data_IF_188993830310
#
_entry.id   IF_188993830310
#
_cell.length_a   1.000
_cell.length_b   1.000
_cell.length_c   1.000
_cell.angle_alpha   90.00
_cell.angle_beta   90.00
_cell.angle_gamma   90.00
#
_symmetry.space_group_name_H-M   'P 1'
#
loop_
_entity.id
_entity.type
_entity.pdbx_description
1 polymer ?
#
# COMPACT_ATOMS: atom_id res chain seq x y z
N UNK A 1 -11.60 36.49 26.67
CA UNK A 1 -13.19 35.92 26.26
C UNK A 1 -13.00 34.97 27.30
N UNK A 2 -13.81 34.72 28.40
CA UNK A 2 -13.96 33.89 29.57
C UNK A 2 -14.84 32.79 28.65
N UNK A 3 -14.28 31.18 29.17
CA UNK A 3 -15.21 30.10 28.43
C UNK A 3 -15.85 29.65 29.26
N UNK A 4 -16.79 29.76 29.06
CA UNK A 4 -18.66 29.03 30.18
C UNK A 4 -18.67 27.82 30.47
N UNK A 5 -18.18 26.62 31.00
CA UNK A 5 -18.05 25.51 31.39
C UNK A 5 -19.67 24.49 31.38
N UNK A 6 -20.68 25.63 31.03
CA UNK A 6 -21.95 24.83 32.11
C UNK A 6 -23.17 24.77 30.88
N UNK A 7 -22.73 24.60 29.76
CA UNK A 7 -23.98 24.55 28.65
C UNK A 7 -23.65 23.12 27.68
N UNK A 8 -23.24 22.32 28.39
CA UNK A 8 -23.74 20.86 27.12
C UNK A 8 -24.90 20.33 28.01
N UNK A 9 -26.13 20.29 27.45
CA UNK A 9 -27.45 20.06 27.86
C UNK A 9 -27.04 18.55 26.77
N UNK A 10 -26.99 17.49 27.90
CA UNK A 10 -27.39 15.87 27.29
C UNK A 10 -28.35 15.84 26.69
N UNK A 11 -28.92 15.40 25.15
CA UNK A 11 -30.19 15.07 24.38
C UNK A 11 -30.93 14.20 25.26
N UNK A 12 -32.28 14.71 25.96
CA UNK A 12 -33.07 13.80 26.31
C UNK A 12 -33.07 12.29 25.65
N UNK A 13 -32.86 11.80 24.16
CA UNK A 13 -33.00 10.77 23.96
C UNK A 13 -31.21 9.66 24.67
N UNK A 14 -30.62 10.64 25.09
CA UNK A 14 -29.34 9.74 25.41
C UNK A 14 -29.37 9.65 26.75
N UNK A 15 -30.41 10.22 27.63
CA UNK A 15 -30.26 10.55 29.18
C UNK A 15 -31.32 9.30 29.34
N UNK A 16 -32.45 9.37 28.15
CA UNK A 16 -33.40 8.71 28.12
C UNK A 16 -33.20 6.85 28.35
N UNK A 17 -31.76 6.53 27.11
CA UNK A 17 -31.42 5.27 26.36
C UNK A 17 -30.75 4.68 27.78
N UNK A 18 -29.56 5.85 28.49
CA UNK A 18 -28.70 4.98 29.28
C UNK A 18 -29.91 4.79 30.69
N UNK A 19 -30.92 5.42 31.06
CA UNK A 19 -32.22 4.73 32.42
C UNK A 19 -32.77 3.83 31.95
N UNK A 20 -32.71 3.29 30.58
CA UNK A 20 -33.81 2.13 30.09
C UNK A 20 -32.54 1.03 30.03
N UNK A 21 -31.69 0.99 29.23
CA UNK A 21 -30.50 0.27 29.29
C UNK A 21 -30.26 -1.02 30.38
N UNK A 22 -30.44 -0.30 32.08
CA UNK A 22 -30.71 -1.72 32.61
C UNK A 22 -31.46 -2.68 32.56
N UNK A 23 -33.23 -2.28 32.53
CA UNK A 23 -34.15 -2.83 32.57
C UNK A 23 -34.58 -3.75 31.40
N UNK A 24 -33.66 -3.20 30.02
CA UNK A 24 -33.18 -3.86 28.74
C UNK A 24 -32.40 -5.08 28.85
N UNK A 25 -31.26 -5.03 29.97
CA UNK A 25 -30.35 -6.33 30.04
C UNK A 25 -30.94 -7.16 30.67
N UNK A 26 -32.00 -6.82 31.64
CA UNK A 26 -32.31 -7.78 33.05
C UNK A 26 -33.89 -8.10 31.92
N UNK A 27 -34.55 -7.79 30.66
CA UNK A 27 -35.45 -8.71 30.23
C UNK A 27 -34.75 -9.07 29.20
N UNK A 28 -33.55 -9.60 29.15
CA UNK A 28 -32.99 -10.49 28.06
C UNK A 28 -33.32 -10.56 26.79
N UNK A 29 -33.21 -9.08 26.00
CA UNK A 29 -33.37 -8.84 25.09
C UNK A 29 -32.00 -8.97 24.23
N UNK A 30 -31.47 -9.90 24.67
CA UNK A 30 -29.44 -10.05 23.90
C UNK A 30 -29.66 -11.37 24.39
N UNK A 31 -28.81 -12.16 23.08
CA UNK A 31 -28.53 -13.37 23.32
C UNK A 31 -27.77 -13.94 24.74
N UNK A 32 -27.74 -15.08 25.01
CA UNK A 32 -26.84 -15.44 26.44
C UNK A 32 -25.42 -15.29 26.40
N UNK A 33 -25.06 -16.02 25.23
CA UNK A 33 -23.84 -16.23 25.19
C UNK A 33 -23.11 -14.84 24.80
N UNK A 34 -23.79 -13.98 24.57
CA UNK A 34 -23.23 -12.37 24.26
C UNK A 34 -23.48 -11.74 26.09
N UNK A 35 -24.16 -12.14 26.68
CA UNK A 35 -24.37 -11.87 27.62
C UNK A 35 -22.86 -11.95 28.60
N UNK A 36 -22.99 -13.22 28.65
CA UNK A 36 -21.80 -13.93 29.84
C UNK A 36 -20.45 -13.34 29.51
N UNK A 37 -20.22 -12.93 27.86
CA UNK A 37 -18.48 -12.50 27.48
C UNK A 37 -18.49 -11.20 27.86
N UNK A 38 -19.55 -10.54 27.53
CA UNK A 38 -19.59 -8.88 28.17
C UNK A 38 -19.19 -8.79 29.84
N UNK A 39 -20.34 -10.10 30.68
CA UNK A 39 -19.88 -9.61 32.16
C UNK A 39 -18.35 -9.89 32.00
N UNK A 40 -17.63 -11.03 32.00
CA UNK A 40 -16.21 -11.95 32.08
C UNK A 40 -15.50 -10.64 32.08
N UNK A 41 -15.58 -9.77 30.30
CA UNK A 41 -14.52 -8.96 30.14
C UNK A 41 -14.77 -7.91 31.17
N UNK A 42 -16.03 -7.35 31.77
CA UNK A 42 -16.29 -6.26 32.41
C UNK A 42 -15.64 -6.40 33.89
N UNK A 43 -15.64 -7.84 34.28
CA UNK A 43 -15.26 -8.13 35.84
C UNK A 43 -13.59 -7.99 35.63
N UNK A 44 -13.09 -8.48 34.04
CA UNK A 44 -11.81 -8.52 34.38
C UNK A 44 -11.07 -6.62 33.95
N UNK A 45 -11.84 -6.30 33.40
CA UNK A 45 -11.44 -4.52 33.25
C UNK A 45 -11.55 -4.45 34.19
N UNK A 46 -12.62 -4.21 35.60
CA UNK A 46 -12.65 -3.93 36.50
C UNK A 46 -11.50 -4.27 37.29
N UNK A 47 -10.85 -5.91 37.68
CA UNK A 47 -9.60 -5.96 38.52
C UNK A 47 -8.48 -5.46 37.71
N UNK A 48 -8.23 -5.08 36.45
CA UNK A 48 -7.20 -4.24 36.10
C UNK A 48 -7.13 -3.05 36.64
N UNK A 49 -8.21 -2.02 36.07
CA UNK A 49 -8.48 -0.67 36.68
C UNK A 49 -7.63 -0.75 38.29
N UNK A 50 -8.33 -1.36 39.16
CA UNK A 50 -7.51 -1.33 40.74
C UNK A 50 -6.21 -1.87 40.79
N UNK A 51 -5.52 -1.75 39.89
CA UNK A 51 -4.12 -1.92 39.92
C UNK A 51 -3.11 -0.84 40.18
N UNK A 52 -4.02 0.29 39.12
CA UNK A 52 -2.96 1.15 38.71
C UNK A 52 -3.09 2.61 39.28
N UNK A 53 -3.96 2.73 40.38
CA UNK A 53 -4.76 4.22 40.64
C UNK A 53 -3.93 5.19 41.74
N UNK A 54 -2.35 5.25 41.06
CA UNK A 54 -1.70 6.70 41.51
C UNK A 54 -0.95 6.94 40.17
N UNK A 55 -1.16 8.37 39.40
CA UNK A 55 -0.23 9.48 38.88
C UNK A 55 -1.48 9.70 38.05
N UNK A 56 -1.64 9.40 37.06
CA UNK A 56 -2.13 9.94 35.62
C UNK A 56 -4.03 10.09 35.74
N UNK A 57 -4.21 11.12 36.11
CA UNK A 57 -5.71 11.19 36.03
C UNK A 57 -6.28 12.23 35.13
N UNK A 58 -5.15 12.29 33.67
CA UNK A 58 -6.00 13.01 32.95
C UNK A 58 -5.73 12.52 31.36
N UNK A 59 -4.43 12.20 31.32
CA UNK A 59 -4.59 11.42 29.54
C UNK A 59 -4.43 9.90 29.78
N UNK A 60 -4.85 9.03 31.05
CA UNK A 60 -5.52 7.52 30.77
C UNK A 60 -6.89 7.51 30.66
N UNK A 61 -7.63 8.76 31.35
CA UNK A 61 -8.94 8.89 31.21
C UNK A 61 -9.58 9.32 29.97
N UNK A 62 -8.77 10.13 28.74
CA UNK A 62 -9.23 9.87 27.70
C UNK A 62 -9.20 8.80 26.55
N UNK A 63 -7.49 8.19 26.98
CA UNK A 63 -7.65 6.92 25.84
C UNK A 63 -8.21 5.88 26.49
N UNK A 64 -8.41 5.74 27.57
CA UNK A 64 -9.33 4.50 28.21
C UNK A 64 -10.94 5.10 27.40
N UNK A 65 -11.67 6.21 27.37
CA UNK A 65 -12.57 6.63 27.03
C UNK A 65 -12.80 6.34 25.56
N UNK A 66 -11.83 6.75 24.70
CA UNK A 66 -11.47 6.71 23.20
C UNK A 66 -11.77 4.99 23.36
N UNK A 67 -10.76 4.24 23.78
CA UNK A 67 -10.95 2.77 23.53
C UNK A 67 -12.20 2.15 24.14
N UNK A 68 -12.44 2.47 24.78
CA UNK A 68 -14.17 2.18 25.30
C UNK A 68 -15.41 2.55 24.71
N UNK A 69 -14.69 3.91 23.89
CA UNK A 69 -16.32 4.64 22.80
C UNK A 69 -16.17 3.81 21.94
N UNK A 70 -14.81 2.96 21.44
CA UNK A 70 -14.91 2.22 20.12
C UNK A 70 -15.23 0.61 20.66
N UNK A 71 -15.36 0.12 21.61
CA UNK A 71 -15.68 -1.03 22.17
C UNK A 71 -17.01 -0.96 22.21
N UNK A 72 -17.41 -0.31 22.78
CA UNK A 72 -19.13 0.32 22.84
C UNK A 72 -19.43 0.43 21.34
N UNK A 73 -18.30 0.88 20.20
CA UNK A 73 -19.06 1.17 19.11
C UNK A 73 -19.40 -0.28 18.55
N UNK A 74 -18.25 -1.31 18.49
CA UNK A 74 -18.26 -3.19 18.06
C UNK A 74 -19.12 -3.33 19.13
N UNK A 75 -20.17 -3.25 19.87
CA UNK A 75 -21.17 -3.63 21.33
C UNK A 75 -22.44 -3.49 20.52
N UNK A 76 -22.37 -1.91 20.00
CA UNK A 76 -23.84 -1.67 19.93
C UNK A 76 -24.37 -1.78 18.17
N UNK A 77 -24.45 -2.34 17.63
CA UNK A 77 -25.33 -2.89 16.23
C UNK A 77 -25.24 -1.88 15.49
N UNK A 78 -23.93 -1.42 14.93
CA UNK A 78 -23.91 -0.73 13.80
C UNK A 78 -22.86 -1.48 12.61
N UNK A 79 -22.42 -2.86 13.09
CA UNK A 79 -21.61 -3.76 11.81
C UNK A 79 -23.18 -4.54 11.12
N UNK A 80 -23.67 -3.95 10.30
CA UNK A 80 -24.75 -5.18 9.42
C UNK A 80 -24.29 -6.28 8.79
N UNK A 81 -25.15 -7.39 9.56
CA UNK A 81 -24.99 -8.64 9.26
C UNK A 81 -24.05 -9.24 8.15
N UNK A 82 -24.34 -8.05 7.08
CA UNK A 82 -23.28 -8.39 5.62
C UNK A 82 -21.51 -7.73 6.05
N UNK A 83 -21.81 -6.27 6.75
CA UNK A 83 -20.28 -5.99 7.48
C UNK A 83 -19.39 -7.22 8.01
N UNK A 84 -20.42 -8.13 9.01
CA UNK A 84 -19.90 -9.03 10.08
C UNK A 84 -19.32 -10.04 9.47
N UNK A 85 -19.70 -10.15 8.30
CA UNK A 85 -19.70 -11.23 7.35
C UNK A 85 -18.41 -11.40 5.86
N UNK A 86 -18.27 -9.56 6.20
CA UNK A 86 -17.07 -9.41 5.37
C UNK A 86 -16.18 -9.46 6.21
N UNK A 87 -15.80 -8.72 7.50
CA UNK A 87 -14.72 -8.69 8.31
C UNK A 87 -14.20 -10.10 8.56
N UNK A 88 -15.10 -11.26 8.86
CA UNK A 88 -14.70 -12.39 8.82
C UNK A 88 -14.58 -13.39 7.62
N UNK A 89 -14.24 -12.57 6.54
CA UNK A 89 -13.94 -13.41 5.11
C UNK A 89 -12.49 -12.71 4.66
N UNK A 90 -12.17 -11.79 5.27
CA UNK A 90 -10.65 -10.81 4.82
C UNK A 90 -9.85 -12.03 5.40
N UNK A 91 -8.74 -12.84 4.87
CA UNK A 91 -7.39 -12.97 5.32
C UNK A 91 -6.62 -12.12 5.53
N UNK A 92 -6.42 -12.18 6.99
CA UNK A 92 -5.73 -10.74 7.53
C UNK A 92 -4.40 -10.10 6.52
N UNK A 93 -5.18 -8.74 6.50
CA UNK A 93 -4.43 -8.66 5.33
C UNK A 93 -2.74 -8.46 5.84
N UNK A 94 -2.27 -9.14 7.48
CA UNK A 94 -0.35 -9.26 7.63
C UNK A 94 -0.19 -10.52 6.59
N UNK A 95 -1.81 -11.64 6.50
CA UNK A 95 -1.07 -12.53 5.96
C UNK A 95 -0.22 -12.39 4.93
N UNK A 96 -0.67 -11.17 4.01
CA UNK A 96 0.37 -10.83 2.59
C UNK A 96 1.77 -10.53 2.52
N UNK A 97 2.40 -10.52 3.51
CA UNK A 97 3.82 -10.19 3.77
C UNK A 97 4.29 -11.74 3.85
N UNK A 98 3.70 -12.58 4.31
CA UNK A 98 4.17 -14.16 4.90
C UNK A 98 3.80 -15.10 3.70
N UNK A 99 3.30 -14.76 2.54
CA UNK A 99 2.72 -15.95 1.36
C UNK A 99 4.15 -16.12 0.48
N UNK A 100 4.19 -17.19 0.33
CA UNK A 100 5.43 -17.51 -0.50
C UNK A 100 5.00 -18.14 -1.56
N UNK A 101 3.67 -17.87 -2.04
CA UNK A 101 2.51 -18.06 -3.03
C UNK A 101 2.51 -17.36 -4.41
N UNK A 102 3.24 -16.12 -4.35
CA UNK A 102 2.82 -15.47 -5.12
C UNK A 102 4.29 -14.88 -6.43
N UNK A 103 5.04 -15.37 -6.87
CA UNK A 103 5.28 -15.20 -8.11
C UNK A 103 4.41 -16.08 -8.85
N UNK A 104 3.41 -15.61 -9.38
CA UNK A 104 3.03 -16.29 -10.52
C UNK A 104 3.89 -16.45 -12.00
N UNK A 105 4.84 -15.36 -12.10
CA UNK A 105 5.99 -15.89 -13.39
C UNK A 105 6.78 -17.27 -12.53
N UNK A 106 7.50 -17.29 -11.63
CA UNK A 106 8.04 -17.70 -10.91
C UNK A 106 7.13 -19.36 -11.02
N UNK A 107 6.39 -19.88 -10.72
CA UNK A 107 5.48 -20.80 -10.85
C UNK A 107 5.35 -21.55 -11.58
N UNK A 108 4.85 -20.47 -13.11
CA UNK A 108 4.70 -20.59 -14.50
C UNK A 108 5.94 -21.34 -15.01
N UNK A 109 6.94 -20.83 -14.41
CA UNK A 109 8.20 -20.87 -15.08
C UNK A 109 8.70 -22.21 -14.66
N UNK A 110 8.66 -22.29 -13.06
CA UNK A 110 9.09 -24.42 -12.75
C UNK A 110 8.09 -25.41 -13.28
N UNK A 111 6.65 -24.87 -13.39
CA UNK A 111 5.87 -25.41 -13.67
C UNK A 111 6.23 -25.91 -15.70
N UNK A 112 6.44 -25.07 -16.52
CA UNK A 112 6.70 -25.46 -17.60
C UNK A 112 8.37 -25.86 -17.90
N UNK A 113 9.32 -25.65 -16.97
CA UNK A 113 10.49 -25.82 -16.73
C UNK A 113 10.62 -27.97 -16.47
N UNK A 114 9.84 -27.99 -15.71
CA UNK A 114 9.48 -29.74 -15.19
C UNK A 114 8.44 -30.33 -16.12
N UNK A 115 7.87 -29.57 -17.23
CA UNK A 115 6.91 -30.40 -18.34
C UNK A 115 8.24 -30.19 -19.48
N UNK A 116 9.67 -29.93 -19.59
CA UNK A 116 10.86 -30.04 -20.10
C UNK A 116 10.54 -28.91 -21.39
N UNK A 117 9.89 -27.59 -21.30
CA UNK A 117 9.81 -26.97 -22.25
C UNK A 117 10.90 -25.35 -22.10
N UNK A 118 11.93 -25.75 -22.70
CA UNK A 118 13.01 -24.54 -22.60
C UNK A 118 12.58 -23.06 -22.30
N UNK A 119 12.14 -22.44 -21.28
CA UNK A 119 12.02 -21.36 -20.57
C UNK A 119 13.25 -20.64 -20.79
N UNK A 120 13.28 -19.50 -21.46
CA UNK A 120 14.17 -18.54 -20.77
C UNK A 120 13.63 -17.81 -19.99
N UNK A 121 12.45 -16.75 -19.98
CA UNK A 121 11.89 -16.10 -19.26
C UNK A 121 10.40 -16.37 -19.49
N UNK A 122 9.74 -15.54 -17.92
CA UNK A 122 8.22 -15.09 -17.85
C UNK A 122 8.08 -13.76 -17.23
N UNK A 123 7.62 -12.90 -17.88
CA UNK A 123 6.91 -11.68 -17.58
C UNK A 123 5.29 -11.31 -17.10
N UNK A 124 5.49 -10.98 -16.05
CA UNK A 124 4.30 -10.19 -15.64
C UNK A 124 4.13 -8.98 -15.77
N UNK A 125 3.04 -8.15 -16.26
CA UNK A 125 3.06 -6.96 -16.60
C UNK A 125 1.84 -6.63 -16.17
N UNK A 126 1.91 -5.67 -14.65
CA UNK A 126 0.81 -5.52 -13.49
C UNK A 126 0.47 -3.60 -13.88
N UNK A 127 -0.78 -3.18 -14.01
CA UNK A 127 -0.73 -1.81 -13.89
C UNK A 127 -1.13 -1.54 -15.11
N UNK A 128 -2.12 -1.14 -16.11
CA UNK A 128 -2.60 -0.81 -16.92
C UNK A 128 -4.47 -1.45 -18.07
N UNK A 129 -4.11 -1.47 -19.26
CA UNK A 129 -5.59 -1.85 -20.31
C UNK A 129 -4.86 -3.26 -20.39
N UNK A 130 -3.36 -3.96 -20.44
CA UNK A 130 -2.56 -4.81 -21.08
C UNK A 130 -1.96 -5.66 -19.50
N UNK A 131 -2.86 -5.84 -18.69
CA UNK A 131 -2.15 -6.98 -17.82
C UNK A 131 -1.97 -8.27 -18.42
N UNK A 132 -0.64 -9.19 -17.97
CA UNK A 132 -0.53 -10.08 -18.73
C UNK A 132 0.34 -11.35 -17.74
N UNK A 133 0.91 -11.76 -19.37
CA UNK A 133 2.01 -12.55 -18.70
C UNK A 133 2.74 -12.81 -20.61
N UNK A 134 4.00 -13.00 -20.49
CA UNK A 134 5.02 -13.37 -21.20
C UNK A 134 5.71 -14.39 -21.60
N UNK A 135 5.72 -15.53 -21.84
CA UNK A 135 6.56 -16.33 -21.88
C UNK A 135 7.29 -16.43 -22.89
N UNK A 136 8.97 -16.16 -22.46
CA UNK A 136 9.71 -16.43 -23.68
C UNK A 136 10.18 -17.87 -23.56
N UNK A 137 10.36 -18.56 -24.71
CA UNK A 137 11.23 -19.59 -24.81
C UNK A 137 12.34 -19.84 -26.13
N UNK A 138 13.21 -20.15 -25.28
CA UNK A 138 14.65 -20.47 -25.67
C UNK A 138 14.61 -21.93 -26.75
N UNK A 139 14.18 -21.18 -27.66
CA UNK A 139 13.74 -22.79 -28.63
C UNK A 139 13.65 -21.89 -30.08
N UNK A 140 14.57 -23.04 -30.97
CA UNK A 140 14.42 -22.59 -32.69
C UNK A 140 13.32 -22.56 -33.46
N UNK A 141 12.75 -21.59 -34.15
CA UNK A 141 11.36 -21.67 -34.86
C UNK A 141 10.60 -22.70 -35.42
N UNK A 142 10.97 -23.94 -35.35
CA UNK A 142 10.63 -25.13 -35.45
C UNK A 142 9.72 -25.48 -34.66
N UNK A 143 10.99 -25.49 -32.99
CA UNK A 143 10.84 -26.16 -31.98
C UNK A 143 9.85 -25.43 -31.18
N UNK A 144 9.65 -24.31 -31.55
CA UNK A 144 8.93 -22.94 -30.90
C UNK A 144 7.30 -22.89 -31.66
N UNK A 145 6.92 -23.48 -32.84
CA UNK A 145 5.62 -23.56 -33.48
C UNK A 145 5.38 -25.06 -33.32
N UNK A 146 6.30 -26.39 -33.07
CA UNK A 146 5.71 -26.91 -32.25
C UNK A 146 5.03 -27.17 -30.71
N UNK A 147 5.55 -26.44 -29.63
CA UNK A 147 5.58 -26.25 -28.62
C UNK A 147 4.74 -24.81 -28.01
N UNK A 148 4.59 -24.21 -28.51
CA UNK A 148 4.11 -22.68 -28.38
C UNK A 148 2.04 -22.73 -27.89
N UNK A 149 1.68 -23.90 -28.80
CA UNK A 149 0.32 -23.93 -28.16
C UNK A 149 0.00 -24.46 -27.25
N UNK A 150 0.91 -25.75 -26.39
CA UNK A 150 1.25 -26.04 -25.17
C UNK A 150 0.88 -25.44 -24.05
N UNK A 151 2.64 -25.04 -24.26
CA UNK A 151 2.90 -23.71 -23.69
C UNK A 151 1.57 -22.56 -22.98
N UNK A 152 1.01 -22.02 -24.35
CA UNK A 152 0.15 -21.16 -23.89
C UNK A 152 -1.14 -21.73 -23.46
N UNK A 153 -1.33 -23.18 -23.70
CA UNK A 153 -2.15 -23.71 -22.57
C UNK A 153 -2.10 -23.81 -21.62
N UNK A 154 -0.68 -24.36 -20.95
CA UNK A 154 -0.36 -24.15 -19.30
C UNK A 154 -0.81 -23.12 -18.89
N UNK A 155 0.04 -22.00 -19.69
CA UNK A 155 -0.38 -20.18 -19.03
C UNK A 155 -1.69 -20.22 -18.70
N UNK A 156 -2.65 -20.52 -19.44
CA UNK A 156 -3.74 -20.09 -19.71
C UNK A 156 -4.72 -20.88 -18.17
N UNK A 157 -4.61 -22.00 -18.23
CA UNK A 157 -4.71 -23.05 -17.28
C UNK A 157 -4.63 -22.56 -15.96
N UNK A 158 -3.36 -21.93 -16.08
CA UNK A 158 -3.00 -21.36 -14.57
C UNK A 158 -3.19 -20.28 -14.24
N UNK A 159 -3.36 -19.59 -14.88
CA UNK A 159 -3.99 -18.05 -14.71
C UNK A 159 -5.68 -18.21 -14.48
N UNK A 160 -6.32 -19.04 -15.14
CA UNK A 160 -7.89 -19.48 -14.96
C UNK A 160 -8.09 -20.68 -13.18
N UNK A 161 -7.09 -21.11 -12.63
CA UNK A 161 -6.97 -22.12 -11.92
C UNK A 161 -8.10 -21.26 -11.16
N UNK A 162 -8.27 -22.19 -9.79
CA UNK A 162 -9.06 -22.21 -8.83
C UNK A 162 -8.87 -21.18 -7.78
N UNK A 163 -7.46 -20.86 -7.84
CA UNK A 163 -6.99 -20.09 -6.92
C UNK A 163 -6.85 -18.94 -7.45
N UNK A 164 -7.43 -18.38 -8.54
CA UNK A 164 -6.82 -16.88 -8.90
C UNK A 164 -8.28 -16.62 -9.29
N UNK A 165 -9.49 -17.16 -8.81
CA UNK A 165 -10.91 -17.01 -9.09
C UNK A 165 -11.34 -15.80 -8.45
N UNK A 166 -11.81 -14.98 -9.63
CA UNK A 166 -12.45 -13.62 -8.32
C UNK A 166 -11.04 -12.49 -8.31
N UNK A 167 -9.80 -13.13 -8.49
CA UNK A 167 -8.97 -12.29 -8.53
C UNK A 167 -8.73 -11.23 -10.55
N UNK A 168 -8.07 -10.48 -10.15
CA UNK A 168 -7.88 -9.57 -11.87
C UNK A 168 -6.18 -10.60 -12.40
N UNK A 169 -6.32 -11.93 -12.12
CA UNK A 169 -5.01 -12.43 -12.45
C UNK A 169 -5.84 -13.21 -13.38
N UNK A 170 -7.25 -13.62 -12.94
CA UNK A 170 -8.04 -14.42 -13.99
C UNK A 170 -8.13 -14.02 -15.27
N UNK A 171 -7.96 -13.25 -15.67
CA UNK A 171 -8.47 -11.82 -16.77
C UNK A 171 -7.07 -12.08 -17.63
N UNK A 172 -6.16 -12.24 -17.50
CA UNK A 172 -4.22 -12.17 -17.75
C UNK A 172 -4.49 -12.57 -18.94
N UNK A 173 -3.92 -11.92 -20.03
CA UNK A 173 -3.61 -12.65 -21.40
C UNK A 173 -2.30 -12.84 -21.09
N UNK A 174 -2.07 -14.53 -21.68
CA UNK A 174 -1.02 -15.31 -22.06
C UNK A 174 -0.65 -15.20 -23.47
N UNK A 175 0.83 -14.65 -23.52
CA UNK A 175 1.27 -14.91 -24.96
C UNK A 175 2.42 -15.35 -24.76
N UNK A 176 3.10 -16.26 -25.59
CA UNK A 176 4.33 -16.73 -26.37
C UNK A 176 5.15 -16.14 -26.93
N UNK A 177 6.50 -16.44 -27.13
CA UNK A 177 7.22 -15.91 -28.21
C UNK A 177 8.66 -16.64 -28.30
N UNK A 178 9.14 -16.87 -29.30
CA UNK A 178 10.50 -17.06 -28.78
C UNK A 178 11.73 -15.95 -28.61
N UNK A 179 12.20 -16.52 -27.99
CA UNK A 179 13.74 -15.91 -27.37
C UNK A 179 14.38 -15.30 -29.21
N UNK A 180 15.06 -14.10 -29.27
CA UNK A 180 15.77 -13.70 -29.91
C UNK A 180 16.54 -13.24 -29.62
N UNK A 181 18.44 -13.91 -29.76
CA UNK A 181 19.07 -13.11 -29.59
C UNK A 181 19.09 -11.93 -30.28
N UNK A 182 19.34 -10.85 -29.31
CA UNK A 182 20.05 -9.04 -29.92
C UNK A 182 20.85 -9.29 -30.89
N UNK A 183 20.89 -8.56 -31.87
CA UNK A 183 21.88 -8.44 -32.94
C UNK A 183 23.21 -8.02 -32.60
N UNK A 184 24.40 -8.41 -33.37
CA UNK A 184 25.64 -8.05 -32.67
C UNK A 184 25.70 -6.31 -32.80
N UNK A 185 25.51 -5.75 -33.61
CA UNK A 185 25.08 -4.50 -33.33
C UNK A 185 24.60 -3.94 -32.30
N UNK A 186 23.22 -4.29 -31.56
CA UNK A 186 22.91 -3.86 -30.86
C UNK A 186 23.66 -4.36 -29.07
N UNK A 187 24.52 -5.34 -28.99
CA UNK A 187 25.11 -6.17 -28.40
C UNK A 187 26.68 -4.68 -28.75
N UNK A 188 26.68 -4.08 -29.49
CA UNK A 188 28.14 -3.64 -29.11
C UNK A 188 27.28 -2.36 -28.48
N UNK A 189 26.46 -1.54 -28.98
CA UNK A 189 25.79 -0.23 -28.79
C UNK A 189 25.51 -0.21 -27.05
N UNK A 190 25.28 -1.42 -27.02
CA UNK A 190 24.78 -1.57 -25.41
C UNK A 190 26.20 -1.55 -24.52
N UNK A 191 27.07 -2.82 -25.32
CA UNK A 191 28.89 -2.72 -24.24
C UNK A 191 29.03 -0.84 -24.23
N UNK A 192 29.03 -0.35 -24.95
CA UNK A 192 29.37 1.06 -25.66
C UNK A 192 28.48 2.11 -24.31
N UNK A 193 26.97 1.99 -24.63
CA UNK A 193 26.20 2.99 -24.05
C UNK A 193 27.12 2.74 -22.51
N UNK A 194 27.00 0.93 -21.86
CA UNK A 194 27.31 0.49 -20.35
C UNK A 194 28.40 1.29 -20.10
N UNK A 195 29.82 1.26 -21.06
CA UNK A 195 31.07 1.71 -20.81
C UNK A 195 30.95 3.27 -20.53
N UNK A 196 30.24 3.76 -20.90
CA UNK A 196 30.19 5.52 -21.40
C UNK A 196 29.43 5.78 -20.38
N UNK A 197 28.32 5.20 -19.68
CA UNK A 197 27.82 5.02 -18.50
C UNK A 197 28.60 4.99 -17.17
N UNK A 198 29.23 3.42 -17.41
CA UNK A 198 29.86 3.55 -16.43
C UNK A 198 31.58 4.37 -15.87
N UNK A 199 31.68 4.94 -16.86
CA UNK A 199 33.01 5.94 -16.98
C UNK A 199 32.80 7.53 -16.37
N UNK A 200 31.04 7.92 -16.29
CA UNK A 200 30.60 9.05 -15.87
C UNK A 200 30.14 8.55 -14.89
N UNK A 201 29.79 7.41 -14.32
CA UNK A 201 29.61 7.17 -12.66
C UNK A 201 30.97 7.00 -12.06
N UNK A 202 32.12 6.94 -12.07
CA UNK A 202 33.26 6.83 -11.72
C UNK A 202 33.98 8.11 -11.32
N UNK A 203 33.27 9.01 -12.62
CA UNK A 203 34.10 10.49 -12.19
C UNK A 203 32.96 10.99 -11.44
N UNK A 204 31.51 11.52 -11.42
CA UNK A 204 31.01 11.81 -10.34
C UNK A 204 31.07 11.44 -9.23
N UNK A 205 31.11 9.66 -8.79
CA UNK A 205 31.58 9.03 -7.65
C UNK A 205 32.77 9.65 -6.81
N UNK A 206 34.10 9.77 -7.63
CA UNK A 206 34.97 10.78 -7.41
C UNK A 206 35.12 11.94 -7.02
N UNK A 207 34.24 12.94 -7.95
CA UNK A 207 33.67 14.38 -7.78
C UNK A 207 33.23 14.70 -6.13
N UNK A 208 31.75 13.27 -6.17
CA UNK A 208 31.20 13.54 -4.86
C UNK A 208 31.64 13.21 -3.44
N UNK A 209 33.24 12.39 -3.55
CA UNK A 209 33.86 11.57 -2.47
C UNK A 209 33.75 12.95 -0.77
N UNK A 210 34.39 14.07 -1.33
CA UNK A 210 35.22 15.15 -0.68
C UNK A 210 33.93 15.76 0.11
N UNK A 211 32.40 15.34 -0.53
CA UNK A 211 31.33 16.50 0.12
C UNK A 211 30.09 14.98 1.34
N UNK A 212 30.97 13.88 1.82
CA UNK A 212 30.60 12.56 2.16
C UNK A 212 28.82 12.28 1.09
N UNK A 213 28.50 12.52 0.12
CA UNK A 213 27.58 12.50 -0.12
C UNK A 213 26.60 10.88 -1.00
N UNK A 214 26.13 10.85 0.39
CA UNK A 214 25.67 9.15 0.39
C UNK A 214 24.16 9.04 -0.55
N UNK A 215 23.56 10.22 -1.32
CA UNK A 215 22.45 10.08 -2.18
C UNK A 215 22.18 9.52 -3.35
N UNK A 216 21.28 9.43 -3.68
CA UNK A 216 21.51 8.71 -5.03
C UNK A 216 21.17 9.50 -6.14
N UNK A 217 22.08 8.93 -7.14
CA UNK A 217 22.75 9.64 -8.44
C UNK A 217 22.23 9.11 -9.52
N UNK A 218 21.06 9.19 -10.29
CA UNK A 218 20.58 9.33 -11.34
C UNK A 218 21.63 9.16 -12.94
N UNK A 219 21.78 8.30 -13.43
CA UNK A 219 22.47 8.29 -15.28
C UNK A 219 21.45 8.31 -15.87
N UNK A 220 22.08 8.45 -16.89
CA UNK A 220 21.13 9.08 -18.23
C UNK A 220 21.92 9.10 -19.17
N UNK A 221 22.27 8.94 -20.19
CA UNK A 221 23.39 8.57 -21.23
C UNK A 221 24.13 10.11 -21.42
N UNK A 222 23.33 11.01 -21.41
CA UNK A 222 23.69 12.47 -21.49
C UNK A 222 23.35 13.65 -20.48
N UNK A 223 23.08 12.65 -19.09
CA UNK A 223 22.44 13.48 -17.93
C UNK A 223 22.91 12.82 -16.52
N UNK A 224 22.75 13.78 -15.78
CA UNK A 224 23.35 12.96 -14.38
C UNK A 224 22.58 14.13 -13.66
N UNK A 225 21.36 13.12 -12.63
CA UNK A 225 20.71 13.53 -11.99
C UNK A 225 21.08 13.55 -10.44
N UNK A 226 21.71 15.24 -9.54
CA UNK A 226 21.71 15.17 -8.12
C UNK A 226 20.96 14.52 -7.35
N UNK A 227 20.25 14.01 -6.46
CA UNK A 227 19.28 13.83 -5.55
C UNK A 227 19.56 14.48 -3.80
N UNK A 228 19.44 15.61 -4.20
CA UNK A 228 19.94 16.79 -2.59
C UNK A 228 18.45 17.14 -1.77
N UNK A 229 18.84 16.57 -0.45
CA UNK A 229 18.14 17.13 0.49
C UNK A 229 17.38 18.66 0.26
N UNK A 230 16.15 19.02 0.43
CA UNK A 230 15.82 20.18 0.52
C UNK A 230 16.14 21.57 1.46
N UNK A 231 16.40 20.86 2.79
CA UNK A 231 17.32 21.34 3.67
C UNK A 231 18.68 21.50 3.48
N UNK A 232 19.34 21.35 2.75
CA UNK A 232 20.84 21.14 2.11
C UNK A 232 20.79 23.10 1.77
N UNK A 233 21.87 23.52 1.71
CA UNK A 233 22.06 25.12 2.18
C UNK A 233 22.48 25.14 0.49
N UNK A 234 21.77 26.13 -0.40
CA UNK A 234 22.66 26.67 -1.98
C UNK A 234 23.82 26.40 -1.76
N UNK A 235 24.42 27.04 -0.87
CA UNK A 235 26.03 27.23 -1.36
C UNK A 235 26.70 25.95 -1.71
N UNK A 236 26.27 24.93 -0.65
CA UNK A 236 26.79 23.56 -0.83
C UNK A 236 25.95 23.02 -2.36
N UNK A 237 25.11 23.28 -2.10
CA UNK A 237 24.39 22.60 -3.58
C UNK A 237 25.05 23.06 -4.87
N UNK A 238 25.17 24.54 -4.78
CA UNK A 238 26.46 24.87 -6.08
C UNK A 238 27.55 24.56 -5.66
N UNK A 239 28.41 24.24 -4.92
CA UNK A 239 29.73 23.84 -4.64
C UNK A 239 29.43 22.20 -5.33
N UNK A 240 28.38 21.41 -4.99
CA UNK A 240 28.77 19.95 -5.19
C UNK A 240 28.68 19.81 -6.60
N UNK A 241 27.47 20.63 -7.28
CA UNK A 241 27.03 20.65 -8.71
C UNK A 241 28.00 20.98 -9.40
N UNK A 242 28.87 22.39 -9.22
CA UNK A 242 30.14 22.53 -9.58
C UNK A 242 31.29 21.55 -9.74
N UNK A 243 31.56 21.03 -8.41
CA UNK A 243 32.77 19.76 -8.26
C UNK A 243 32.12 18.64 -9.47
N UNK A 244 31.22 18.34 -9.53
CA UNK A 244 30.85 17.24 -10.89
C UNK A 244 30.78 18.08 -12.66
N UNK A 245 30.51 19.26 -12.42
CA UNK A 245 30.66 19.58 -13.81
C UNK A 245 31.46 20.05 -13.78
N UNK A 246 32.94 20.56 -13.35
CA UNK A 246 34.65 20.28 -13.39
C UNK A 246 35.26 19.31 -13.42
N UNK A 247 34.22 18.22 -12.71
CA UNK A 247 35.15 16.75 -12.82
C UNK A 247 34.68 16.22 -14.38
N UNK A 248 33.89 16.28 -15.05
CA UNK A 248 33.05 15.93 -16.28
C UNK A 248 33.87 16.39 -17.34
N UNK A 249 34.32 17.84 -17.01
CA UNK A 249 34.45 18.73 -18.40
C UNK A 249 36.03 17.96 -17.98
N UNK A 250 37.02 17.96 -16.87
CA UNK A 250 38.24 17.47 -16.95
C UNK A 250 38.43 15.82 -17.85
N UNK A 251 37.47 15.59 -18.03
CA UNK A 251 37.21 13.85 -18.45
C UNK A 251 36.89 14.34 -20.05
N UNK A 252 36.89 15.39 -20.74
CA UNK A 252 36.35 15.74 -21.63
C UNK A 252 34.74 15.00 -22.12
N UNK A 253 33.85 15.46 -21.32
CA UNK A 253 32.46 15.04 -20.89
C UNK A 253 31.80 16.12 -20.72
N UNK A 254 32.17 17.25 -21.39
CA UNK A 254 31.17 18.62 -21.16
C UNK A 254 29.98 18.25 -21.92
N UNK A 255 29.30 17.82 -22.36
CA UNK A 255 27.67 17.30 -22.93
C UNK A 255 27.60 16.59 -22.41
N UNK A 256 27.76 15.78 -21.18
CA UNK A 256 26.99 15.48 -19.80
C UNK A 256 26.13 16.41 -19.40
N UNK A 257 24.75 16.65 -19.14
CA UNK A 257 24.14 17.51 -18.31
C UNK A 257 23.78 17.35 -17.22
N UNK A 258 24.64 18.35 -16.23
CA UNK A 258 24.13 18.11 -14.60
C UNK A 258 23.05 18.39 -14.21
N UNK A 259 21.93 17.95 -13.60
CA UNK A 259 20.77 18.52 -12.93
C UNK A 259 21.05 18.27 -11.69
N UNK A 260 20.35 18.88 -10.73
CA UNK A 260 19.76 19.03 -9.19
C UNK A 260 18.49 18.71 -9.04
N UNK A 261 17.53 17.73 -8.10
CA UNK A 261 16.68 17.22 -7.75
C UNK A 261 16.40 17.59 -6.35
N UNK A 262 15.96 18.39 -5.44
CA UNK A 262 15.41 18.30 -4.45
C UNK A 262 14.46 17.65 -3.98
N UNK A 263 14.37 17.08 -3.05
CA UNK A 263 13.49 15.93 -2.23
C UNK A 263 13.38 16.40 -0.69
N UNK A 264 12.36 16.64 -0.35
CA UNK A 264 11.73 16.65 1.07
C UNK A 264 12.53 15.44 2.32
N UNK A 265 13.63 15.03 3.15
CA UNK A 265 13.74 14.28 4.02
C UNK A 265 12.38 13.57 4.72
N UNK A 266 11.53 14.16 5.19
CA UNK A 266 10.97 14.02 6.11
C UNK A 266 9.42 13.35 5.41
N UNK A 267 9.32 13.86 4.40
CA UNK A 267 8.46 13.35 3.00
C UNK A 267 9.25 11.25 2.92
N UNK A 268 10.16 11.52 2.35
CA UNK A 268 10.78 10.78 2.04
C UNK A 268 10.75 9.67 3.20
N UNK A 269 10.79 10.12 4.59
CA UNK A 269 11.31 8.74 5.39
C UNK A 269 9.63 8.29 5.66
N UNK A 270 8.76 9.20 5.72
CA UNK A 270 7.14 8.85 6.09
C UNK A 270 6.80 7.94 4.55
N UNK A 271 7.39 8.26 3.90
CA UNK A 271 6.79 7.22 2.50
C UNK A 271 7.53 5.86 2.94
N UNK A 272 8.80 5.90 3.30
CA UNK A 272 9.45 4.39 3.75
C UNK A 272 8.62 3.82 4.80
N UNK A 273 8.36 4.34 5.43
CA UNK A 273 7.85 3.90 6.34
C UNK A 273 6.02 3.35 6.35
N UNK A 274 5.47 4.22 5.08
CA UNK A 274 4.04 3.63 5.15
C UNK A 274 4.21 2.75 3.45
N UNK A 275 5.25 2.29 3.29
CA UNK A 275 5.60 1.75 2.00
C UNK A 275 4.61 0.19 1.88
N UNK A 276 5.00 -0.27 3.17
CA UNK A 276 4.46 -1.44 3.41
C UNK A 276 2.92 -1.95 4.18
N UNK A 277 2.64 -0.60 4.72
CA UNK A 277 0.66 -0.75 4.47
C UNK A 277 0.15 0.20 3.09
N UNK A 278 0.91 0.82 2.31
CA UNK A 278 -0.25 1.48 1.23
C UNK A 278 0.18 -0.05 0.79
N UNK A 279 1.52 -0.38 0.48
CA UNK A 279 1.64 -1.86 -0.31
C UNK A 279 0.74 -2.71 -0.24
N UNK A 280 0.29 -2.88 0.84
CA UNK A 280 -0.20 -4.21 1.00
C UNK A 280 -2.11 -3.88 0.50
N UNK A 281 -2.44 -2.48 1.28
CA UNK A 281 -3.78 -2.28 0.53
C UNK A 281 -3.89 -2.08 -0.65
N UNK A 282 -2.71 -1.65 -1.40
CA UNK A 282 -2.59 -1.82 -2.85
C UNK A 282 -2.89 -3.11 -3.56
N UNK A 283 -1.95 -3.98 -2.99
CA UNK A 283 -2.13 -5.74 -3.15
C UNK A 283 -3.53 -6.18 -3.09
N UNK A 284 -3.92 -6.43 -2.05
CA UNK A 284 -5.35 -6.97 -2.10
C UNK A 284 -6.75 -6.34 -2.71
N UNK A 285 -6.80 -4.77 -2.30
CA UNK A 285 -7.78 -4.04 -3.31
C UNK A 285 -7.55 -4.19 -4.34
N UNK A 286 -6.39 -4.00 -5.11
CA UNK A 286 -6.28 -4.24 -6.82
C UNK A 286 -6.48 -5.59 -7.18
N UNK A 287 -5.89 -6.26 -6.28
CA UNK A 287 -5.52 -7.27 -7.14
C UNK A 287 -7.34 -8.62 -7.43
N UNK A 288 -8.05 -8.40 -5.81
CA UNK A 288 -9.49 -8.93 -5.79
C UNK A 288 -10.64 -8.34 -6.78
N UNK A 289 -11.39 -8.93 -7.54
CA UNK A 289 -12.24 -7.68 -8.67
C UNK A 289 -13.82 -7.19 -7.79
N UNK A 290 -13.86 -8.29 -6.30
CA UNK A 290 -15.41 -8.07 -5.39
C UNK A 290 -14.72 -6.41 -5.11
N UNK A 291 -13.56 -6.05 -4.51
CA UNK A 291 -13.07 -4.52 -4.11
C UNK A 291 -13.81 -3.65 -4.90
N UNK A 292 -14.07 -3.97 -6.70
CA UNK A 292 -14.08 -2.57 -6.97
C UNK A 292 -13.30 -1.60 -7.49
N UNK A 293 -11.79 -1.52 -7.06
CA UNK A 293 -10.57 -0.71 -6.75
C UNK A 293 -10.06 -0.26 -8.01
N UNK A 294 -9.90 0.92 -8.65
CA UNK A 294 -9.48 0.98 -9.37
C UNK A 294 -7.79 1.40 -9.18
N UNK A 295 -7.57 1.87 -8.33
CA UNK A 295 -6.15 2.36 -7.92
C UNK A 295 -6.49 2.56 -5.99
N UNK A 296 -5.29 2.55 -5.57
CA UNK A 296 -4.44 3.20 -4.34
C UNK A 296 -3.44 3.97 -4.25
N UNK A 297 -3.23 5.45 -3.82
CA UNK A 297 -2.58 6.25 -4.21
C UNK A 297 -2.10 6.61 -2.88
N UNK A 298 -1.06 7.65 -2.17
CA UNK A 298 -1.07 8.40 -1.39
C UNK A 298 0.09 9.77 -0.85
N UNK A 299 -0.17 10.37 -0.33
CA UNK A 299 0.30 11.58 -0.32
C UNK A 299 0.59 12.21 1.34
N UNK A 300 2.12 12.55 1.27
CA UNK A 300 2.36 13.37 2.82
C UNK A 300 2.32 14.65 2.34
N UNK A 301 1.71 15.48 3.81
CA UNK A 301 1.60 16.65 3.66
C UNK A 301 1.48 17.14 5.03
N UNK A 302 2.76 18.24 5.48
CA UNK A 302 2.50 18.47 6.67
C UNK A 302 2.05 17.54 7.56
N UNK A 303 3.59 16.42 7.80
CA UNK A 303 3.71 15.23 8.69
C UNK A 303 2.32 14.09 8.30
N UNK A 304 0.91 14.97 7.91
CA UNK A 304 -0.41 13.86 7.56
C UNK A 304 0.12 12.95 6.27
N UNK A 305 -0.20 11.75 6.60
CA UNK A 305 -0.29 10.64 5.67
C UNK A 305 -1.53 10.49 4.81
N UNK A 306 -2.04 10.87 4.05
CA UNK A 306 -3.09 10.75 2.96
C UNK A 306 -3.11 9.43 2.28
N UNK A 307 -4.22 8.62 2.53
CA UNK A 307 -3.99 7.45 1.57
C UNK A 307 -5.15 7.46 1.00
N UNK A 308 -5.34 7.27 -0.92
CA UNK A 308 -6.37 7.61 -1.62
C UNK A 308 -6.95 6.32 -2.01
N UNK A 309 -7.85 5.30 -1.66
CA UNK A 309 -8.96 4.48 -2.20
C UNK A 309 -9.79 5.00 -3.83
N UNK A 310 -9.63 4.32 -4.48
CA UNK A 310 -10.19 4.96 -5.58
C UNK A 310 -10.95 3.49 -6.33
N UNK A 311 -12.41 3.93 -6.26
CA UNK A 311 -13.15 2.59 -6.72
C UNK A 311 -13.63 2.69 -8.13
N UNK A 312 -14.10 1.93 -8.62
CA UNK A 312 -14.74 2.69 -10.22
C UNK A 312 -16.08 2.34 -10.10
N UNK A 313 -17.00 2.37 -9.07
CA UNK A 313 -18.07 2.85 -8.90
C UNK A 313 -18.38 4.38 -9.11
N UNK A 314 -19.62 4.31 -9.53
CA UNK A 314 -19.50 6.24 -9.40
C UNK A 314 -20.60 6.70 -8.12
N UNK A 315 -20.49 7.71 -7.55
CA UNK A 315 -20.88 8.19 -6.51
C UNK A 315 -22.54 7.61 -6.29
N UNK A 316 -23.40 7.78 -7.88
CA UNK A 316 -25.03 7.52 -8.00
C UNK A 316 -24.99 6.14 -7.49
N UNK A 317 -23.92 5.38 -7.61
CA UNK A 317 -24.55 3.75 -7.83
C UNK A 317 -25.16 3.43 -6.18
N UNK A 318 -25.94 2.86 -5.84
CA UNK A 318 -26.75 3.06 -4.96
C UNK A 318 -25.97 1.90 -3.82
N UNK A 319 -25.23 1.49 -4.07
CA UNK A 319 -24.02 0.42 -3.06
C UNK A 319 -22.68 1.04 -2.93
N UNK A 320 -22.48 2.33 -3.85
CA UNK A 320 -21.09 2.83 -3.86
C UNK A 320 -20.87 3.62 -2.09
N UNK A 321 -22.33 4.59 -1.14
CA UNK A 321 -21.81 4.49 0.24
C UNK A 321 -21.60 3.17 1.18
N UNK A 322 -21.80 2.16 0.80
CA UNK A 322 -21.52 1.52 1.93
C UNK A 322 -20.31 0.21 1.63
N UNK A 323 -20.13 0.11 0.21
CA UNK A 323 -18.78 -0.32 -0.40
C UNK A 323 -17.18 0.40 -0.35
N UNK A 324 -17.80 1.86 -0.15
CA UNK A 324 -16.63 2.94 0.12
C UNK A 324 -16.41 2.98 2.02
N UNK A 325 -17.52 2.48 2.81
CA UNK A 325 -17.28 2.10 4.04
C UNK A 325 -16.38 0.92 4.18
N UNK A 326 -17.00 0.00 3.65
CA UNK A 326 -16.24 -1.57 3.83
C UNK A 326 -14.58 -1.23 3.90
N UNK A 327 -14.41 -0.61 2.39
CA UNK A 327 -13.24 -0.55 2.20
C UNK A 327 -11.83 0.71 2.87
N UNK A 328 -12.91 1.33 3.61
CA UNK A 328 -12.53 2.34 4.76
C UNK A 328 -11.84 1.29 5.63
N UNK A 329 -13.03 0.82 6.33
CA UNK A 329 -12.70 -0.32 7.64
C UNK A 329 -11.36 -1.19 7.82
N UNK A 330 -11.81 -1.61 5.90
CA UNK A 330 -10.76 -2.74 5.95
C UNK A 330 -9.31 -2.14 6.19
N UNK A 331 -9.45 -1.09 5.51
CA UNK A 331 -7.65 -0.29 5.58
C UNK A 331 -7.10 0.28 7.02
N UNK A 332 -8.47 0.46 7.49
CA UNK A 332 -7.83 0.86 9.12
C UNK A 332 -7.73 -0.34 10.04
N UNK A 333 -8.51 -1.17 9.84
CA UNK A 333 -7.92 -2.46 10.95
C UNK A 333 -6.79 -3.29 10.14
N UNK A 334 -6.30 -3.22 9.17
CA UNK A 334 -5.15 -3.33 8.65
C UNK A 334 -4.07 -2.42 8.98
N UNK A 335 -4.00 -1.34 9.01
CA UNK A 335 -2.96 -0.19 9.44
C UNK A 335 -2.95 -0.14 10.93
N UNK A 336 -3.88 -0.53 11.80
CA UNK A 336 -3.72 -0.70 13.48
C UNK A 336 -4.15 -1.76 13.65
N UNK A 337 -3.09 -3.01 12.82
CA UNK A 337 -3.48 -4.81 13.30
C UNK A 337 -1.68 -4.33 13.99
N UNK A 338 -1.65 -5.22 14.86
CA UNK A 338 -0.26 -5.19 15.61
C UNK A 338 0.39 -5.47 14.83
N UNK A 339 0.99 -6.01 13.61
CA UNK A 339 1.93 -5.85 12.42
C UNK A 339 2.80 -4.91 12.03
N UNK A 340 1.34 -4.26 11.46
CA UNK A 340 1.45 -2.44 10.71
C UNK A 340 1.63 -1.19 11.51
N UNK A 341 1.17 -1.03 12.82
CA UNK A 341 0.44 -0.48 13.47
C UNK A 341 2.34 0.55 13.87
N UNK A 342 2.87 -0.85 15.13
CA UNK A 342 4.30 -0.18 14.99
C UNK A 342 5.64 -0.04 14.20
N UNK A 343 5.21 -0.34 12.57
CA UNK A 343 6.05 -0.21 11.68
C UNK A 343 5.81 1.33 10.46
N UNK A 344 4.53 1.74 11.05
CA UNK A 344 4.49 3.14 10.97
C UNK A 344 4.45 4.46 11.54
N UNK A 345 4.94 3.93 12.90
CA UNK A 345 5.57 4.30 13.84
C UNK A 345 4.31 5.48 14.88
N UNK A 346 3.00 4.53 14.55
CA UNK A 346 1.57 5.65 15.10
C UNK A 346 1.53 7.16 14.16
N UNK A 347 2.19 7.16 13.05
CA UNK A 347 2.36 8.46 12.55
C UNK A 347 0.86 8.79 12.20
N UNK A 348 0.33 9.96 12.29
CA UNK A 348 -1.10 10.56 12.11
C UNK A 348 -0.97 10.54 10.13
N UNK A 349 -2.34 9.84 10.17
CA UNK A 349 -2.96 9.69 8.62
C UNK A 349 -4.32 10.14 8.60
N UNK A 350 -4.82 9.86 7.31
CA UNK A 350 -6.52 9.81 6.63
C UNK A 350 -6.13 8.81 5.90
N UNK A 351 -7.37 8.12 5.53
CA UNK A 351 -7.74 7.53 4.63
C UNK A 351 -8.84 8.11 3.84
N UNK A 352 -8.80 8.37 2.59
CA UNK A 352 -9.90 8.91 1.46
C UNK A 352 -10.59 7.89 0.53
N UNK A 353 -11.82 7.23 0.73
CA UNK A 353 -12.02 6.46 -0.08
C UNK A 353 -12.87 7.49 -1.36
N UNK A 354 -12.66 7.73 -2.49
CA UNK A 354 -13.15 8.10 -3.64
C UNK A 354 -14.17 7.04 -4.56
N UNK A 355 -14.63 7.30 -5.23
CA UNK A 355 -15.32 7.07 -6.58
C UNK A 355 -14.77 7.81 -7.78
N UNK A 356 -15.52 7.11 -9.12
CA UNK A 356 -14.70 7.23 -10.34
C UNK A 356 -14.97 8.55 -10.83
N UNK A 357 -16.01 9.33 -9.93
CA UNK A 357 -15.90 10.66 -10.26
C UNK A 357 -16.01 11.63 -9.36
N UNK A 358 -14.52 10.95 -8.31
CA UNK A 358 -14.03 11.77 -7.58
C UNK A 358 -14.38 12.64 -6.78
N UNK A 359 -16.20 11.72 -5.97
CA UNK A 359 -16.43 12.40 -4.71
C UNK A 359 -15.74 11.61 -3.50
N UNK A 360 -15.32 12.68 -2.81
CA UNK A 360 -14.96 12.06 -1.62
C UNK A 360 -15.81 11.33 -0.29
N UNK A 361 -15.68 10.51 0.01
CA UNK A 361 -16.98 10.05 0.96
C UNK A 361 -15.47 9.98 2.46
N UNK A 362 -15.71 11.25 3.18
CA UNK A 362 -14.85 11.70 4.00
C UNK A 362 -15.61 11.07 5.34
N UNK A 363 -15.45 9.75 5.58
CA UNK A 363 -16.70 8.93 6.74
C UNK A 363 -16.40 9.80 8.16
N UNK A 364 -14.78 10.73 8.41
CA UNK A 364 -13.98 11.22 9.47
C UNK A 364 -15.50 12.64 9.71
N UNK A 365 -15.89 12.97 8.94
CA UNK A 365 -16.96 13.81 8.51
C UNK A 365 -18.26 14.20 9.04
N UNK A 366 -18.56 12.34 8.84
CA UNK A 366 -20.39 12.32 9.29
C UNK A 366 -20.34 12.32 10.72
N UNK A 367 -19.42 12.33 11.82
CA UNK A 367 -19.32 11.78 12.99
C UNK A 367 -19.41 13.39 13.43
N UNK A 368 -19.69 14.15 12.92
CA UNK A 368 -19.88 15.87 14.01
C UNK A 368 -21.25 16.25 13.60
N UNK A 369 -22.13 16.28 13.40
CA UNK A 369 -23.54 17.44 13.23
C UNK A 369 -24.18 17.08 14.57
#
# INVERSE_FOLDING_TARGET
>A
MGYDKDKRQIPNSLQKFTKELPGRFAAGEFDDERSDRVVRELEGFDKAFKKQWTFWKKAGVTTAAIAASFMLFVGSGFVSPTMAKMVSKIPPLSSIFNSPEQDLSERLTQTLKKEGYPVKQVNEFVGGKDEGIIITLDASEKQYQEMQHDVLKIGHDMVKSKEFKGTRIEDYFVKVRPHREPSEEWKQEQAEIERETDEVFQIVQDALKPFDYQNSVGYMKDEVELEIPSIEKQEKVDQIKKAVEDALTANDKDDVKVTIRKFDVVKREQYALWSDAVGGIGHEFKTYKKYKVSGVGYKSKDGLMTIFITMKMKSTDKEAAEHATDLYTMAEEFIKSDEIWPKVKQDPYRIVVRTKDKKEFNIEEKQFK
#
